data_IF_767801399770
#
_entry.id   IF_767801399770
#
_cell.length_a   1.000
_cell.length_b   1.000
_cell.length_c   1.000
_cell.angle_alpha   90.00
_cell.angle_beta   90.00
_cell.angle_gamma   90.00
#
_symmetry.space_group_name_H-M   'P 1'
#
loop_
_entity.id
_entity.type
_entity.pdbx_description
1 polymer ?
#
# COMPACT_ATOMS: atom_id res chain seq x y z
N UNK A 1 -3.75 15.41 13.92
CA UNK A 1 -2.80 14.32 14.39
C UNK A 1 -1.50 15.05 14.81
N UNK A 2 -1.75 15.20 16.43
CA UNK A 2 -0.32 15.16 17.02
C UNK A 2 1.91 13.77 16.96
N UNK A 3 2.24 14.25 16.04
CA UNK A 3 3.38 12.99 15.84
C UNK A 3 3.41 12.87 17.14
N UNK A 4 3.63 13.22 18.22
CA UNK A 4 3.81 12.96 19.27
C UNK A 4 3.24 11.79 20.12
N UNK A 5 2.06 11.90 19.43
CA UNK A 5 1.33 10.64 20.20
C UNK A 5 1.05 9.40 19.56
N UNK A 6 2.02 9.85 18.29
CA UNK A 6 2.10 8.34 17.55
C UNK A 6 2.54 6.97 17.88
N UNK A 7 2.40 5.65 18.25
CA UNK A 7 2.97 4.87 18.39
C UNK A 7 4.28 4.66 17.38
N UNK A 8 5.53 4.67 17.97
CA UNK A 8 6.68 4.88 16.95
C UNK A 8 7.10 3.30 16.68
N UNK A 9 7.80 2.64 15.66
CA UNK A 9 8.15 1.75 15.14
C UNK A 9 9.03 1.51 15.98
N UNK A 10 9.76 -0.29 15.83
CA UNK A 10 11.36 -0.57 16.55
C UNK A 10 11.90 -0.36 15.43
N UNK A 11 13.56 0.77 15.36
CA UNK A 11 14.36 0.59 14.31
C UNK A 11 14.98 -0.66 14.38
N UNK A 12 15.62 -1.13 15.20
CA UNK A 12 15.89 -2.80 15.50
C UNK A 12 15.59 -4.08 14.63
N UNK A 13 14.05 -3.30 14.43
CA UNK A 13 13.33 -4.81 13.92
C UNK A 13 13.59 -4.20 12.07
N UNK A 14 13.52 -3.78 11.89
CA UNK A 14 13.70 -2.78 9.91
C UNK A 14 15.22 -3.61 9.29
N UNK A 15 15.71 -4.17 10.05
CA UNK A 15 17.25 -4.70 9.37
C UNK A 15 16.86 -6.23 8.89
N UNK A 16 16.12 -7.00 10.36
CA UNK A 16 15.36 -7.62 10.25
C UNK A 16 14.54 -8.24 9.07
N UNK A 17 13.62 -6.97 8.99
CA UNK A 17 12.53 -7.72 8.06
C UNK A 17 13.24 -7.09 6.51
N UNK A 18 14.07 -6.48 6.15
CA UNK A 18 15.10 -6.59 4.79
C UNK A 18 15.72 -7.38 4.58
N UNK A 19 16.16 -8.21 5.68
CA UNK A 19 17.46 -8.93 5.07
C UNK A 19 16.09 -10.42 4.74
N UNK A 20 15.07 -10.82 5.33
CA UNK A 20 14.36 -11.53 4.73
C UNK A 20 13.81 -11.67 3.98
N UNK A 21 13.66 -10.32 3.33
CA UNK A 21 13.21 -9.56 1.74
C UNK A 21 14.34 -9.75 0.95
N UNK A 22 15.21 -9.72 1.24
CA UNK A 22 16.72 -9.95 0.16
C UNK A 22 17.30 -11.51 -0.36
N UNK A 23 16.41 -12.17 0.75
CA UNK A 23 17.51 -13.64 0.86
C UNK A 23 15.94 -14.25 0.44
N UNK A 24 14.98 -13.74 0.12
CA UNK A 24 14.20 -14.36 -0.92
C UNK A 24 14.05 -14.97 -1.92
N UNK A 25 13.93 -16.24 -2.21
CA UNK A 25 13.76 -16.34 -3.78
C UNK A 25 13.13 -16.20 -4.80
N UNK A 26 12.33 -15.48 -4.42
CA UNK A 26 11.53 -14.84 -5.12
C UNK A 26 10.86 -13.12 -4.52
N UNK A 27 11.77 -12.00 -4.40
CA UNK A 27 11.38 -11.47 -3.56
C UNK A 27 10.88 -10.36 -4.09
N UNK A 28 9.46 -9.43 -3.54
CA UNK A 28 8.43 -8.26 -4.03
C UNK A 28 9.41 -7.03 -4.53
N UNK A 29 8.60 -6.44 -5.38
CA UNK A 29 9.49 -5.67 -6.67
C UNK A 29 8.90 -4.38 -5.03
N UNK A 30 7.56 -4.70 -4.32
CA UNK A 30 7.37 -3.73 -3.58
C UNK A 30 7.23 -4.20 -1.76
N UNK A 31 7.81 -3.68 -1.03
CA UNK A 31 7.91 -4.32 0.59
C UNK A 31 7.57 -2.97 1.38
N UNK A 32 6.62 -3.46 2.27
CA UNK A 32 6.16 -2.37 3.38
C UNK A 32 6.42 -2.42 4.71
N UNK A 33 7.26 -1.19 5.35
CA UNK A 33 7.92 -1.46 6.55
C UNK A 33 6.77 -0.84 7.33
N UNK A 34 6.02 -1.65 7.95
CA UNK A 34 4.77 -1.18 8.95
C UNK A 34 3.77 -1.50 9.05
N UNK A 35 2.81 -1.42 10.31
CA UNK A 35 1.96 -2.03 9.92
C UNK A 35 0.46 -1.60 9.57
N UNK A 36 0.64 0.31 9.24
CA UNK A 36 -0.12 0.81 8.86
C UNK A 36 -0.51 1.09 7.55
N UNK A 37 0.40 0.63 6.29
CA UNK A 37 0.25 1.19 5.28
C UNK A 37 -0.37 0.25 4.13
N UNK A 38 -0.53 -0.97 4.15
CA UNK A 38 -1.43 -1.93 3.82
C UNK A 38 -2.87 -1.87 3.90
N UNK A 39 -3.39 -1.51 5.08
CA UNK A 39 -4.95 -0.99 5.16
C UNK A 39 -5.21 0.45 4.44
N UNK A 40 -3.99 1.29 4.70
CA UNK A 40 -4.38 2.52 4.04
C UNK A 40 -4.08 2.18 2.27
N UNK A 41 -3.20 1.90 1.86
CA UNK A 41 -3.62 1.12 0.78
C UNK A 41 -4.23 0.93 0.01
N UNK A 42 -5.08 -0.39 0.99
CA UNK A 42 -6.69 -0.86 0.43
C UNK A 42 -7.20 0.29 0.48
N UNK A 43 -7.31 0.94 0.75
CA UNK A 43 -8.51 2.36 1.40
C UNK A 43 -8.31 3.01 -0.17
N UNK A 44 -7.34 3.66 -0.33
CA UNK A 44 -6.72 4.30 -1.47
C UNK A 44 -7.24 3.55 -2.83
N UNK A 45 -6.76 2.32 -2.69
CA UNK A 45 -7.03 1.65 -3.77
C UNK A 45 -8.56 1.30 -4.28
N UNK A 46 -9.13 0.89 -3.17
CA UNK A 46 -10.81 0.99 -3.04
C UNK A 46 -11.82 2.00 -3.66
N UNK A 47 -11.12 3.29 -3.32
CA UNK A 47 -11.47 4.80 -3.24
C UNK A 47 -11.56 4.69 -5.16
N UNK A 48 -10.13 4.70 -5.60
CA UNK A 48 -10.26 4.65 -7.14
C UNK A 48 -10.47 3.84 -7.99
N UNK A 49 -10.92 2.44 -7.27
CA UNK A 49 -11.35 1.55 -8.49
C UNK A 49 -13.36 1.99 -8.31
N UNK A 50 -13.70 2.03 -7.07
CA UNK A 50 -14.80 2.60 -6.86
C UNK A 50 -15.41 3.94 -8.32
N UNK A 51 -14.43 4.94 -7.91
CA UNK A 51 -14.45 6.09 -8.95
C UNK A 51 -14.57 5.83 -10.49
N UNK A 52 -14.02 4.77 -11.01
CA UNK A 52 -13.13 4.48 -12.56
C UNK A 52 -14.76 3.37 -12.54
N UNK A 53 -15.56 2.74 -11.56
CA UNK A 53 -16.72 1.17 -11.69
C UNK A 53 -17.96 3.02 -12.07
N UNK A 54 -17.67 3.62 -11.36
CA UNK A 54 -18.89 5.29 -11.34
C UNK A 54 -18.55 5.26 -12.77
N UNK A 55 -17.31 5.76 -13.49
CA UNK A 55 -17.99 6.36 -14.96
C UNK A 55 -17.60 5.31 -15.56
N UNK A 56 -17.58 3.95 -15.81
CA UNK A 56 -17.32 3.45 -16.78
C UNK A 56 -18.53 3.30 -17.96
N UNK A 57 -19.32 3.31 -17.78
CA UNK A 57 -20.06 3.69 -19.07
C UNK A 57 -20.07 4.78 -19.75
N UNK A 58 -19.09 6.29 -19.36
CA UNK A 58 -19.07 7.19 -19.91
C UNK A 58 -17.79 6.62 -21.11
N UNK A 59 -16.84 6.16 -19.85
CA UNK A 59 -15.18 6.03 -20.60
C UNK A 59 -15.90 5.18 -21.82
N UNK A 60 -16.78 3.67 -21.56
CA UNK A 60 -16.51 3.29 -22.56
C UNK A 60 -17.11 3.70 -23.88
N UNK A 61 -18.25 4.19 -23.88
CA UNK A 61 -18.76 5.22 -24.28
C UNK A 61 -18.00 5.24 -25.80
N UNK A 62 -16.55 6.43 -25.23
CA UNK A 62 -15.75 6.88 -26.39
C UNK A 62 -14.88 5.82 -27.34
N UNK A 63 -15.48 4.34 -26.82
CA UNK A 63 -14.36 3.46 -28.02
C UNK A 63 -15.50 3.75 -29.17
N UNK A 64 -16.41 4.24 -29.81
CA UNK A 64 -17.16 4.19 -30.82
C UNK A 64 -18.55 3.14 -31.07
#
# INVERSE_FOLDING_TARGET
KNLQTMKRGNPSATADALFAVVDAENPPLRFLLGKNDLPYIRQIYSERLQEWETWKAISQAAQG
#
